data_IF_148867307442
#
_entry.id   IF_148867307442
#
_cell.length_a   1.000
_cell.length_b   1.000
_cell.length_c   1.000
_cell.angle_alpha   90.00
_cell.angle_beta   90.00
_cell.angle_gamma   90.00
#
_symmetry.space_group_name_H-M   'P 1'
#
loop_
_entity.id
_entity.type
_entity.pdbx_description
1 polymer ?
#
# COMPACT_ATOMS: atom_id res chain seq x y z
N UNK A 1 3.81 -6.79 5.53
CA UNK A 1 2.73 -7.39 4.95
C UNK A 1 3.25 -8.48 3.62
N UNK A 2 2.17 -9.44 3.20
CA UNK A 2 2.21 -10.60 2.08
C UNK A 2 0.92 -11.49 1.60
N UNK A 3 0.82 -10.94 0.87
CA UNK A 3 -0.35 -11.79 0.21
C UNK A 3 0.03 -12.30 -1.32
N UNK A 4 -0.72 -13.81 -1.62
CA UNK A 4 -0.92 -14.21 -3.03
C UNK A 4 -2.30 -13.89 -3.50
N UNK A 5 -2.37 -13.76 -5.24
CA UNK A 5 -3.69 -13.71 -5.66
C UNK A 5 -3.63 -15.02 -6.53
N UNK A 6 -4.90 -15.24 -7.26
CA UNK A 6 -4.91 -16.07 -7.65
C UNK A 6 -4.05 -16.44 -9.39
N UNK A 7 -3.29 -15.47 -9.53
CA UNK A 7 -2.53 -15.11 -10.71
C UNK A 7 -0.97 -15.86 -10.22
N UNK A 8 -0.70 -15.70 -8.90
CA UNK A 8 0.20 -16.30 -7.97
C UNK A 8 1.22 -15.08 -7.98
N UNK A 9 0.52 -13.37 -8.79
CA UNK A 9 1.62 -12.73 -8.18
C UNK A 9 1.32 -12.58 -6.29
N UNK A 10 3.04 -11.98 -6.09
CA UNK A 10 3.43 -12.26 -4.71
C UNK A 10 3.44 -10.02 -4.02
N UNK A 11 2.00 -9.77 -3.79
CA UNK A 11 1.71 -8.90 -3.11
C UNK A 11 2.15 -8.78 -1.94
N UNK A 12 3.88 -7.03 -1.89
CA UNK A 12 4.08 -7.35 -0.86
C UNK A 12 3.68 -5.82 -0.44
N UNK A 13 3.95 -5.78 1.27
CA UNK A 13 3.14 -3.98 1.75
C UNK A 13 4.11 -3.80 3.08
N UNK A 14 4.75 -2.70 2.73
CA UNK A 14 5.80 -1.63 3.44
C UNK A 14 5.58 -1.51 4.73
N UNK A 15 6.09 -1.82 6.13
CA UNK A 15 6.05 -0.80 7.31
C UNK A 15 7.66 -0.47 7.47
N UNK A 16 8.21 0.56 7.39
CA UNK A 16 9.63 1.11 7.32
C UNK A 16 9.21 2.81 7.16
N UNK A 17 10.78 3.28 7.49
CA UNK A 17 10.86 4.29 7.43
C UNK A 17 10.31 5.33 6.34
N UNK A 18 9.65 5.96 6.84
CA UNK A 18 8.80 6.89 5.67
C UNK A 18 9.85 8.27 5.76
N UNK A 19 11.26 8.33 6.29
CA UNK A 19 11.98 9.88 6.26
C UNK A 19 12.09 10.18 5.19
N UNK A 20 12.60 9.22 4.12
CA UNK A 20 12.90 9.75 2.81
C UNK A 20 14.26 10.24 3.11
N UNK A 21 14.88 10.12 3.63
CA UNK A 21 16.35 10.32 4.34
C UNK A 21 17.09 9.53 4.21
N UNK A 22 18.81 9.49 4.51
CA UNK A 22 19.86 8.71 4.75
C UNK A 22 19.64 7.60 4.13
N UNK A 23 19.83 6.39 4.58
CA UNK A 23 19.72 4.49 4.32
C UNK A 23 18.01 4.29 3.41
N UNK A 24 17.14 5.42 3.34
CA UNK A 24 16.17 5.51 2.86
C UNK A 24 15.85 6.67 1.88
N UNK A 25 16.98 7.45 1.24
CA UNK A 25 16.52 8.69 0.54
C UNK A 25 16.02 8.00 -1.06
N UNK A 26 15.41 8.27 -1.45
CA UNK A 26 14.71 8.00 -2.63
C UNK A 26 13.28 6.80 -2.38
N UNK A 27 13.30 6.25 -1.37
CA UNK A 27 12.18 5.32 -0.76
C UNK A 27 10.84 5.64 -0.76
N UNK A 28 10.52 7.19 -0.01
CA UNK A 28 9.68 7.98 0.01
C UNK A 28 8.52 7.24 1.18
N UNK A 29 7.12 7.70 1.25
CA UNK A 29 5.99 7.15 2.09
C UNK A 29 6.30 5.45 1.61
N UNK A 30 5.91 4.54 3.22
CA UNK A 30 5.46 2.67 3.04
C UNK A 30 4.38 2.93 1.48
N UNK A 31 4.67 1.89 1.30
CA UNK A 31 3.85 1.47 -0.71
C UNK A 31 3.67 -0.32 -0.27
N UNK A 32 3.04 -0.28 -1.50
CA UNK A 32 2.67 -1.82 -1.93
C UNK A 32 3.80 -2.05 -3.65
N UNK A 33 4.07 -3.32 -3.31
CA UNK A 33 4.57 -3.79 -4.63
C UNK A 33 3.60 -5.09 -5.14
N UNK A 34 4.03 -5.13 -6.46
CA UNK A 34 3.80 -6.65 -6.77
C UNK A 34 5.48 -7.56 -6.98
N UNK A 35 5.05 -8.84 -7.27
CA UNK A 35 6.39 -9.80 -7.35
C UNK A 35 5.98 -10.99 -8.49
N UNK A 36 6.91 -10.95 -9.44
CA UNK A 36 6.62 -12.19 -10.14
C UNK A 36 7.47 -13.26 -9.08
N UNK A 37 7.15 -14.12 -8.08
CA UNK A 37 8.07 -14.92 -7.88
C UNK A 37 9.24 -15.61 -8.51
N UNK A 38 8.73 -16.27 -9.64
CA UNK A 38 9.56 -17.06 -10.68
C UNK A 38 10.54 -16.46 -11.49
N UNK A 39 10.69 -15.00 -11.60
CA UNK A 39 11.58 -14.25 -12.27
C UNK A 39 12.07 -13.00 -11.45
N UNK A 40 11.80 -13.23 -10.33
CA UNK A 40 12.26 -11.95 -8.85
C UNK A 40 11.87 -10.54 -9.56
N UNK A 41 11.15 -10.36 -10.55
CA UNK A 41 10.31 -9.11 -11.07
C UNK A 41 9.26 -8.58 -9.62
N UNK A 42 10.18 -6.72 -9.45
CA UNK A 42 9.65 -6.23 -8.69
C UNK A 42 8.87 -5.03 -9.19
N UNK A 43 7.80 -4.71 -9.21
CA UNK A 43 7.45 -2.98 -9.66
C UNK A 43 6.07 -2.80 -8.49
N UNK A 44 6.43 -1.88 -7.96
CA UNK A 44 5.87 -0.88 -6.74
C UNK A 44 4.31 -0.13 -7.88
N UNK A 45 3.17 -0.62 -7.30
CA UNK A 45 2.37 -0.48 -7.25
C UNK A 45 1.16 0.71 -6.90
N UNK A 46 1.14 1.26 -5.83
CA UNK A 46 0.84 2.04 -4.63
C UNK A 46 1.96 3.10 -3.74
N UNK A 47 1.65 3.91 -3.68
CA UNK A 47 2.54 4.40 -2.07
C UNK A 47 1.43 4.87 -1.39
N UNK A 48 1.56 4.71 0.08
CA UNK A 48 0.58 4.99 0.67
C UNK A 48 0.40 6.63 1.02
N UNK A 49 -0.64 6.94 1.81
CA UNK A 49 -0.18 8.88 2.47
C UNK A 49 0.77 8.90 3.55
N UNK A 50 0.83 10.12 3.72
CA UNK A 50 2.13 10.39 4.78
C UNK A 50 2.05 9.92 6.27
N UNK A 51 3.02 9.06 6.59
CA UNK A 51 3.84 8.76 7.81
C UNK A 51 2.53 7.36 8.04
N UNK A 52 2.02 6.65 7.35
CA UNK A 52 1.00 5.29 6.99
C UNK A 52 2.12 4.39 7.21
N UNK A 53 1.10 2.96 7.38
CA UNK A 53 2.13 2.12 6.88
C UNK A 53 0.99 1.24 5.89
N UNK A 54 1.32 0.12 5.05
CA UNK A 54 0.23 -0.48 4.12
C UNK A 54 0.47 -1.80 4.90
N UNK A 55 -0.74 -2.14 5.75
CA UNK A 55 -1.06 -3.37 5.75
C UNK A 55 -2.27 -3.71 5.84
N UNK A 56 -2.42 -5.09 5.86
CA UNK A 56 -3.91 -6.11 5.80
C UNK A 56 -4.11 -5.60 3.64
N UNK A 57 -4.62 -7.16 3.41
CA UNK A 57 -4.69 -7.07 1.57
C UNK A 57 -5.99 -8.38 1.64
N UNK A 58 -7.32 -7.91 1.12
CA UNK A 58 -7.87 -8.85 0.31
C UNK A 58 -8.34 -8.48 -0.77
N UNK A 59 -8.86 -9.76 -1.59
CA UNK A 59 -9.43 -9.47 -3.02
C UNK A 59 -11.03 -9.68 -2.87
N UNK A 60 -11.99 -9.36 -4.11
CA UNK A 60 -13.13 -9.84 -4.12
C UNK A 60 -13.14 -11.30 -4.96
N UNK A 61 -14.37 -11.85 -4.84
CA UNK A 61 -14.27 -12.91 -5.21
C UNK A 61 -14.21 -13.38 -6.67
N UNK A 62 -14.32 -12.13 -7.64
CA UNK A 62 -13.89 -12.07 -8.72
C UNK A 62 -12.84 -11.30 -9.18
N UNK A 63 -11.32 -11.06 -7.97
CA UNK A 63 -10.48 -9.65 -8.60
C UNK A 63 -10.65 -9.08 -9.19
N UNK A 64 -12.08 -8.18 -9.41
CA UNK A 64 -11.88 -6.87 -10.02
C UNK A 64 -11.74 -5.94 -8.76
N UNK A 65 -11.69 -6.10 -7.69
CA UNK A 65 -11.63 -5.39 -6.47
C UNK A 65 -10.81 -5.98 -5.72
N UNK A 66 -9.41 -4.64 -5.78
CA UNK A 66 -8.53 -5.27 -4.19
C UNK A 66 -9.05 -4.35 -2.82
N UNK A 67 -8.82 -4.83 -1.90
CA UNK A 67 -9.15 -4.25 -0.59
C UNK A 67 -7.56 -3.95 -0.18
N UNK A 68 -7.09 -2.54 0.34
CA UNK A 68 -5.72 -2.64 1.02
C UNK A 68 -6.04 -1.67 2.41
N UNK A 69 -5.27 -1.99 3.54
CA UNK A 69 -5.89 -1.07 4.63
C UNK A 69 -4.59 0.41 4.21
N UNK A 70 -4.87 1.23 5.16
CA UNK A 70 -3.96 2.33 5.27
C UNK A 70 -3.79 2.24 6.88
N UNK A 71 -3.05 2.40 7.52
CA UNK A 71 -2.61 1.95 9.01
C UNK A 71 -2.21 3.29 9.27
N UNK A 72 -2.67 4.13 10.49
CA UNK A 72 -1.71 5.04 11.11
C UNK A 72 -1.85 6.45 10.44
N UNK A 73 -2.21 6.95 9.35
CA UNK A 73 -1.80 7.88 8.68
C UNK A 73 -1.75 9.08 9.47
N UNK A 74 -0.35 9.50 9.42
CA UNK A 74 -0.34 10.81 10.30
C UNK A 74 0.38 10.29 11.33
N UNK A 75 0.69 9.00 11.95
CA UNK A 75 1.71 9.06 13.01
C UNK A 75 2.48 9.97 13.08
N UNK A 76 3.46 10.18 14.99
CA UNK A 76 3.91 11.26 14.92
C UNK A 76 3.64 12.34 15.18
N UNK A 77 2.06 12.64 14.57
CA UNK A 77 1.95 14.11 14.50
C UNK A 77 2.37 14.54 13.08
N UNK A 78 2.51 13.89 12.30
CA UNK A 78 2.70 14.11 10.49
C UNK A 78 1.72 14.45 9.99
N UNK A 79 1.66 15.74 9.21
CA UNK A 79 0.41 16.12 8.64
C UNK A 79 -0.32 15.56 7.46
N UNK A 80 -0.27 14.02 7.74
CA UNK A 80 -1.57 13.62 7.02
C UNK A 80 -2.86 14.38 7.28
N UNK A 81 -3.91 14.13 6.47
CA UNK A 81 -5.02 14.44 6.74
C UNK A 81 -6.15 13.79 5.82
N UNK A 82 -5.59 12.60 5.33
CA UNK A 82 -6.05 11.05 4.56
C UNK A 82 -7.32 10.83 5.44
N UNK A 83 -8.29 10.28 5.20
CA UNK A 83 -8.51 10.45 3.57
C UNK A 83 -9.57 11.71 3.46
N UNK A 84 -9.94 12.53 4.07
CA UNK A 84 -10.89 13.40 3.79
C UNK A 84 -10.14 14.74 4.56
N UNK A 85 -9.26 15.11 4.27
CA UNK A 85 -8.90 16.23 4.14
C UNK A 85 -8.84 16.94 5.90
N UNK A 86 -9.33 15.94 6.78
CA UNK A 86 -9.11 16.26 8.17
C UNK A 86 -8.65 15.70 9.08
N UNK A 87 -8.99 15.12 10.21
CA UNK A 87 -8.10 14.71 11.41
C UNK A 87 -7.92 13.31 10.51
N UNK A 88 -7.08 12.37 10.42
CA UNK A 88 -6.20 11.56 9.97
C UNK A 88 -6.95 10.36 10.14
N UNK A 89 -7.58 8.87 9.37
CA UNK A 89 -8.09 8.07 9.47
C UNK A 89 -7.50 6.70 9.16
N UNK A 90 -6.91 5.57 9.91
CA UNK A 90 -7.11 4.96 9.29
C UNK A 90 -8.56 4.38 8.36
N UNK A 91 -8.05 3.31 7.23
CA UNK A 91 -9.12 3.24 6.22
C UNK A 91 -8.26 1.97 5.48
N UNK A 92 -10.02 1.42 5.28
CA UNK A 92 -9.80 0.20 4.08
C UNK A 92 -9.96 0.91 2.41
N UNK A 93 -9.23 0.67 1.86
CA UNK A 93 -9.18 0.99 0.54
C UNK A 93 -9.68 0.20 -0.78
N UNK A 94 -10.55 0.50 -0.95
CA UNK A 94 -10.54 -0.25 -2.58
C UNK A 94 -9.88 0.09 -3.67
N UNK A 95 -9.56 -1.20 -4.70
CA UNK A 95 -8.70 -0.40 -5.61
C UNK A 95 -9.71 -1.42 -7.11
N UNK A 96 -9.28 -0.62 -7.90
CA UNK A 96 -10.61 -1.12 -9.20
C UNK A 96 -9.88 -0.84 -10.34
N UNK A 97 -9.37 -1.68 -11.31
CA UNK A 97 -9.13 -0.60 -12.37
C UNK A 97 -10.44 -0.15 -13.20
N UNK A 98 -10.69 0.93 -13.70
CA UNK A 98 -11.21 1.82 -14.41
C UNK A 98 -12.25 0.92 -15.53
N UNK A 99 -11.59 0.40 -16.54
CA UNK A 99 -12.35 -1.03 -17.26
C UNK A 99 -12.90 -2.01 -16.98
N UNK A 100 -13.12 -2.02 -15.49
CA UNK A 100 -13.93 -3.22 -14.66
C UNK A 100 -13.03 -4.39 -14.31
N UNK A 101 -11.56 -4.41 -14.93
CA UNK A 101 -10.95 -6.02 -14.78
C UNK A 101 -10.44 -6.52 -16.46
#
# INVERSE_FOLDING_TARGET
GLKFDRDGRLWIQTDGSYSNKDEYEGMGNNCMLAANPKTGEIRRFLTGPIACELTGIAFSEDYTTMFVGIQHPGEGLKGSTFPYGKTPRSSVMMIRKLDGG
#
